data_IF_739272567152
#
_entry.id   IF_739272567152
#
_cell.length_a   1.000
_cell.length_b   1.000
_cell.length_c   1.000
_cell.angle_alpha   90.00
_cell.angle_beta   90.00
_cell.angle_gamma   90.00
#
_symmetry.space_group_name_H-M   'P 1'
#
loop_
_entity.id
_entity.type
_entity.pdbx_description
1 polymer ?
#
# COMPACT_ATOMS: atom_id res chain seq x y z
N UNK A 1 -12.70 6.77 -2.72
CA UNK A 1 -12.05 5.70 -1.58
C UNK A 1 -11.94 4.33 -2.32
N UNK A 2 -11.58 3.26 -1.64
CA UNK A 2 -11.53 2.07 -1.96
C UNK A 2 -12.90 1.40 -3.20
N UNK A 3 -13.83 1.76 -2.25
CA UNK A 3 -14.77 1.55 -2.44
C UNK A 3 -15.24 1.89 -4.17
N UNK A 4 -14.98 3.13 -4.37
CA UNK A 4 -15.57 3.71 -5.65
C UNK A 4 -14.27 2.87 -6.42
N UNK A 5 -13.17 3.16 -5.97
CA UNK A 5 -12.19 2.21 -7.22
C UNK A 5 -12.89 1.33 -7.60
N UNK A 6 -12.88 -0.08 -6.46
CA UNK A 6 -13.40 -0.74 -7.04
C UNK A 6 -14.66 -1.34 -8.02
N UNK A 7 -15.70 -0.22 -7.43
CA UNK A 7 -16.99 -0.38 -8.33
C UNK A 7 -16.37 0.47 -10.07
N UNK A 8 -15.87 1.30 -9.96
CA UNK A 8 -15.47 1.77 -11.16
C UNK A 8 -14.59 0.55 -12.01
N UNK A 9 -13.97 -0.14 -11.44
CA UNK A 9 -12.78 -1.25 -12.33
C UNK A 9 -14.08 -2.61 -12.79
N UNK A 10 -14.73 -2.28 -11.79
CA UNK A 10 -16.09 -4.15 -12.28
C UNK A 10 -16.82 -2.93 -13.47
N UNK A 11 -17.07 -1.72 -13.69
CA UNK A 11 -18.12 -0.93 -14.17
C UNK A 11 -17.50 -1.23 -15.89
N UNK A 12 -15.93 -0.93 -15.83
CA UNK A 12 -15.12 -0.27 -17.05
C UNK A 12 -14.74 -1.83 -17.29
N UNK A 13 -14.96 -2.95 -16.54
CA UNK A 13 -14.55 -4.64 -17.10
C UNK A 13 -13.58 -4.88 -17.03
N UNK A 14 -12.20 -5.77 -16.93
CA UNK A 14 -11.02 -6.16 -16.77
C UNK A 14 -10.03 -6.02 -17.41
N UNK A 15 -10.02 -4.64 -18.00
CA UNK A 15 -8.86 -3.90 -18.72
C UNK A 15 -8.70 -3.04 -17.94
N UNK A 16 -8.97 -2.36 -16.81
CA UNK A 16 -8.43 -1.44 -16.19
C UNK A 16 -9.06 -2.30 -14.59
N UNK A 17 -7.44 -1.96 -14.01
CA UNK A 17 -6.75 -2.74 -12.83
C UNK A 17 -6.51 -1.68 -12.18
N UNK A 18 -6.86 -1.39 -10.63
CA UNK A 18 -6.77 -0.45 -9.61
C UNK A 18 -4.87 -0.21 -9.17
N UNK A 19 -4.55 0.95 -9.21
CA UNK A 19 -3.57 1.38 -8.66
C UNK A 19 -3.27 2.10 -7.54
N UNK A 20 -2.81 0.93 -6.23
CA UNK A 20 -2.86 1.26 -4.53
C UNK A 20 -1.88 2.21 -4.35
N UNK A 21 -2.10 3.74 -3.82
CA UNK A 21 -1.18 4.39 -2.80
C UNK A 21 -1.76 4.01 -1.13
N UNK A 22 -1.14 3.57 -0.72
CA UNK A 22 -1.07 2.91 0.68
C UNK A 22 -1.18 4.11 1.70
N UNK A 23 -0.17 4.86 1.55
CA UNK A 23 -0.31 6.24 2.17
C UNK A 23 -1.83 7.42 1.99
N UNK A 24 -2.02 7.20 0.56
CA UNK A 24 -3.48 8.15 0.85
C UNK A 24 -4.28 7.29 0.76
N UNK A 25 -4.58 6.02 1.12
CA UNK A 25 -5.40 5.03 1.54
C UNK A 25 -5.97 5.30 2.79
N UNK A 26 -4.62 5.25 3.57
CA UNK A 26 -4.58 5.29 4.79
C UNK A 26 -4.97 7.29 5.40
N UNK A 27 -4.49 7.99 4.92
CA UNK A 27 -5.11 9.45 4.67
C UNK A 27 -6.93 9.88 4.44
N UNK A 28 -7.19 9.42 3.65
CA UNK A 28 -8.65 9.18 3.57
C UNK A 28 -9.60 8.32 3.98
N UNK A 29 -8.86 7.14 4.91
CA UNK A 29 -9.67 5.95 5.88
C UNK A 29 -9.54 7.10 7.61
N UNK A 30 -8.82 8.61 7.56
CA UNK A 30 -8.42 9.42 9.08
C UNK A 30 -7.64 8.22 9.90
N UNK A 31 -6.12 8.14 9.07
CA UNK A 31 -5.27 7.30 9.74
C UNK A 31 -5.77 6.27 10.57
N UNK A 32 -6.50 5.49 9.72
CA UNK A 32 -6.85 3.97 10.39
C UNK A 32 -6.73 3.24 8.71
N UNK A 33 -5.70 2.30 8.75
CA UNK A 33 -5.90 1.33 7.45
C UNK A 33 -5.86 -0.21 7.67
N UNK A 34 -7.09 -0.73 7.08
CA UNK A 34 -6.71 -2.27 7.17
C UNK A 34 -6.33 -3.08 6.07
N UNK A 35 -4.90 -3.03 5.33
CA UNK A 35 -4.34 -4.02 4.61
C UNK A 35 -4.97 -4.91 4.02
N UNK A 36 -5.21 -5.99 4.97
CA UNK A 36 -5.27 -7.38 4.77
C UNK A 36 -7.13 -7.27 4.39
N UNK A 37 -7.83 -6.28 4.28
CA UNK A 37 -9.04 -6.03 4.24
C UNK A 37 -8.92 -5.71 3.29
N UNK A 38 -8.40 -4.80 2.80
CA UNK A 38 -8.24 -4.17 1.44
C UNK A 38 -7.75 -5.15 0.46
N UNK A 39 -6.40 -5.97 0.31
CA UNK A 39 -6.19 -6.74 -0.79
C UNK A 39 -6.99 -7.91 -0.87
N UNK A 40 -7.85 -8.77 0.61
CA UNK A 40 -9.04 -9.57 0.19
C UNK A 40 -10.14 -8.92 -0.64
N UNK A 41 -10.03 -7.52 -0.30
CA UNK A 41 -10.87 -7.07 -1.62
C UNK A 41 -10.60 -7.31 -2.88
N UNK A 42 -9.46 -6.87 -3.19
CA UNK A 42 -9.02 -6.39 -4.72
C UNK A 42 -8.58 -8.38 -5.18
N UNK A 43 -8.63 -9.23 -4.44
CA UNK A 43 -8.35 -10.80 -5.02
C UNK A 43 -10.25 -11.24 -5.11
N UNK A 44 -11.02 -10.93 -4.32
CA UNK A 44 -12.22 -11.56 -4.32
C UNK A 44 -12.90 -11.00 -5.07
N UNK A 45 -13.15 -9.31 -5.21
CA UNK A 45 -14.08 -8.76 -6.16
C UNK A 45 -13.29 -8.34 -7.54
N UNK A 46 -12.16 -8.18 -7.53
CA UNK A 46 -11.43 -7.93 -8.99
C UNK A 46 -11.20 -8.88 -9.23
N UNK A 47 -10.83 -10.14 -8.92
CA UNK A 47 -9.92 -11.74 -9.29
C UNK A 47 -8.00 -10.94 -9.19
N UNK A 48 -8.04 -9.84 -8.47
CA UNK A 48 -6.48 -9.63 -8.73
C UNK A 48 -5.27 -10.46 -7.95
N UNK A 49 -4.43 -10.90 -8.60
CA UNK A 49 -3.06 -11.93 -8.16
C UNK A 49 -2.20 -11.01 -8.26
N UNK A 50 -2.30 -9.74 -8.74
CA UNK A 50 -0.80 -8.95 -8.69
C UNK A 50 -1.64 -7.62 -8.01
N UNK A 51 -0.55 -6.92 -7.39
CA UNK A 51 -0.84 -5.48 -7.08
C UNK A 51 0.25 -4.71 -7.51
N UNK A 52 -0.03 -3.60 -8.23
CA UNK A 52 0.56 -2.30 -8.61
C UNK A 52 0.24 -1.03 -7.45
N UNK A 53 1.18 -0.28 -6.75
CA UNK A 53 1.36 -0.03 -5.65
C UNK A 53 2.20 0.90 -5.14
N UNK A 54 2.23 2.13 -4.62
CA UNK A 54 3.11 3.29 -3.77
C UNK A 54 3.06 2.72 -2.48
N UNK A 55 4.10 3.31 -1.69
CA UNK A 55 4.30 3.52 0.03
C UNK A 55 5.13 4.63 -0.09
N UNK A 56 4.80 5.29 0.94
CA UNK A 56 5.43 6.84 1.50
C UNK A 56 4.75 7.37 2.93
N UNK A 57 5.38 7.90 3.69
CA UNK A 57 4.80 8.40 4.83
C UNK A 57 4.16 10.02 4.17
N UNK A 58 3.23 10.29 4.96
CA UNK A 58 2.73 11.39 4.89
C UNK A 58 2.85 12.11 5.75
N UNK A 59 2.43 13.82 5.54
CA UNK A 59 2.57 14.80 6.86
C UNK A 59 1.65 14.93 6.72
N UNK A 60 1.76 15.20 8.28
CA UNK A 60 0.27 15.71 9.44
C UNK A 60 0.16 17.16 9.21
N UNK A 61 -0.87 18.16 9.28
CA UNK A 61 -1.47 19.03 9.15
C UNK A 61 -2.84 19.64 9.41
N UNK A 62 -2.49 20.14 10.94
CA UNK A 62 -3.84 20.51 11.76
C UNK A 62 -5.07 19.33 11.71
N UNK A 63 -3.93 18.44 12.36
CA UNK A 63 -4.93 16.75 12.70
C UNK A 63 -5.33 15.66 11.63
N UNK A 64 -4.95 16.26 10.26
CA UNK A 64 -5.19 15.29 8.98
C UNK A 64 -3.66 15.18 8.22
N UNK A 65 -3.75 14.23 7.41
CA UNK A 65 -2.71 13.90 6.78
C UNK A 65 -3.07 14.36 5.66
N UNK A 66 -2.15 15.21 4.59
CA UNK A 66 -1.63 15.97 3.64
C UNK A 66 -0.99 15.32 2.82
N UNK A 67 -1.15 15.27 1.84
CA UNK A 67 -0.27 14.64 -0.04
C UNK A 67 1.03 15.11 0.27
N UNK A 68 1.30 15.53 1.23
CA UNK A 68 2.91 15.89 0.87
C UNK A 68 3.84 14.46 1.47
N UNK A 69 4.57 14.12 0.97
CA UNK A 69 5.06 12.90 1.10
C UNK A 69 6.41 12.82 2.07
N UNK A 70 7.36 12.05 2.73
CA UNK A 70 8.04 12.08 4.39
C UNK A 70 8.53 10.66 3.79
N UNK A 71 9.28 10.52 4.22
CA UNK A 71 9.99 9.07 4.81
C UNK A 71 9.44 8.32 5.53
N UNK A 72 9.43 7.01 5.58
CA UNK A 72 8.70 6.21 5.89
C UNK A 72 8.31 5.55 7.41
N UNK A 73 9.91 6.02 7.96
CA UNK A 73 10.76 6.38 9.28
C UNK A 73 9.34 6.77 10.13
N UNK A 74 8.39 7.80 9.74
CA UNK A 74 7.51 8.37 10.78
C UNK A 74 6.46 7.56 10.84
N UNK A 75 6.22 5.94 9.62
CA UNK A 75 5.34 4.81 10.14
C UNK A 75 4.03 5.75 9.84
N UNK A 76 3.77 6.26 8.64
CA UNK A 76 2.32 7.05 8.81
C UNK A 76 2.36 7.34 7.11
N UNK A 77 1.52 6.09 6.55
CA UNK A 77 1.06 4.85 7.54
C UNK A 77 2.02 3.69 8.38
N UNK A 78 1.83 2.91 8.68
CA UNK A 78 2.79 1.63 9.56
C UNK A 78 3.10 0.54 8.32
N UNK A 79 4.29 0.93 7.85
CA UNK A 79 5.00 -0.72 6.74
C UNK A 79 4.24 -1.77 7.14
N UNK A 80 5.25 -2.37 8.41
CA UNK A 80 5.50 -3.76 8.75
C UNK A 80 3.73 -4.42 8.43
N UNK A 81 2.50 -3.87 8.72
CA UNK A 81 1.72 -4.81 8.95
C UNK A 81 1.17 -4.67 7.74
N UNK A 82 1.50 -4.09 6.24
CA UNK A 82 1.17 -4.40 5.00
C UNK A 82 2.85 -5.62 4.60
N UNK A 83 3.57 -6.00 5.15
CA UNK A 83 4.41 -6.55 4.93
C UNK A 83 4.10 -8.06 5.19
N UNK A 84 3.80 -7.69 6.66
CA UNK A 84 3.03 -9.02 6.82
C UNK A 84 1.90 -9.96 6.18
N UNK A 85 0.96 -8.63 5.67
CA UNK A 85 -0.12 -9.55 5.15
C UNK A 85 0.07 -9.60 3.57
N UNK A 86 1.13 -9.32 2.59
CA UNK A 86 1.94 -9.06 1.88
C UNK A 86 2.32 -10.74 1.72
N UNK A 87 3.45 -10.86 2.54
CA UNK A 87 3.93 -12.22 2.75
C UNK A 87 3.40 -13.62 3.69
N UNK A 88 2.14 -13.71 4.02
CA UNK A 88 1.40 -14.69 4.09
C UNK A 88 0.38 -14.86 3.54
N UNK A 89 0.76 -14.31 2.19
CA UNK A 89 -0.27 -14.33 0.88
C UNK A 89 0.11 -15.15 -0.49
N UNK A 90 -0.53 -15.98 -1.04
CA UNK A 90 -0.06 -16.11 -2.64
C UNK A 90 -0.31 -15.00 -3.76
N UNK A 91 0.28 -13.81 -3.19
CA UNK A 91 -0.33 -12.62 -4.25
C UNK A 91 1.60 -12.19 -4.50
N UNK A 92 1.04 -11.62 -5.88
CA UNK A 92 2.38 -10.78 -6.29
C UNK A 92 2.40 -8.88 -5.95
N UNK A 93 3.34 -8.82 -6.27
CA UNK A 93 3.10 -6.85 -5.36
C UNK A 93 4.53 -6.41 -6.27
N UNK A 94 3.90 -5.39 -7.08
CA UNK A 94 5.15 -4.36 -6.89
C UNK A 94 4.85 -3.17 -6.17
N UNK A 95 5.85 -3.05 -5.56
CA UNK A 95 5.74 -1.47 -4.45
C UNK A 95 6.52 -0.34 -4.65
N UNK A 96 6.00 0.72 -5.23
CA UNK A 96 7.26 1.50 -5.38
C UNK A 96 7.51 2.63 -3.93
N UNK A 97 8.39 2.90 -3.99
CA UNK A 97 8.68 4.06 -2.93
C UNK A 97 8.52 5.11 -3.72
N UNK A 98 7.89 6.02 -2.67
CA UNK A 98 7.72 7.46 -3.13
C UNK A 98 8.02 8.33 -2.33
N UNK A 99 8.68 8.14 -1.50
CA UNK A 99 9.33 9.03 -0.37
C UNK A 99 10.13 9.53 -0.61
N UNK A 100 10.54 10.72 -0.36
CA UNK A 100 11.54 12.34 -0.65
C UNK A 100 13.22 11.03 -0.05
N UNK A 101 13.43 10.23 0.26
CA UNK A 101 14.76 9.63 0.96
C UNK A 101 14.39 8.14 -0.43
N UNK A 102 13.87 8.27 -1.60
CA UNK A 102 13.99 7.01 -2.34
C UNK A 102 14.53 5.59 -1.84
N UNK A 103 16.06 5.75 -2.20
CA UNK A 103 16.59 4.53 -2.19
C UNK A 103 16.49 4.09 -0.36
N UNK A 104 16.98 5.23 0.58
CA UNK A 104 17.29 4.41 1.78
C UNK A 104 15.80 3.94 2.34
N UNK A 105 14.81 4.68 2.21
CA UNK A 105 13.54 3.99 2.28
C UNK A 105 13.03 2.77 1.60
N UNK A 106 13.38 2.71 0.59
CA UNK A 106 13.57 1.29 -0.33
C UNK A 106 14.08 0.49 0.51
N UNK A 107 15.36 0.66 0.64
CA UNK A 107 16.59 -0.54 1.81
C UNK A 107 15.53 -0.61 2.89
N UNK A 108 14.93 0.21 3.85
CA UNK A 108 13.75 -0.07 5.03
C UNK A 108 12.78 -0.91 5.01
N UNK A 109 12.16 -0.63 3.77
CA UNK A 109 11.03 -1.82 3.18
C UNK A 109 11.38 -2.90 2.69
N UNK A 110 12.76 -3.02 2.23
CA UNK A 110 13.60 -4.48 1.84
C UNK A 110 13.67 -5.52 2.83
N UNK A 111 14.68 -4.54 4.07
CA UNK A 111 15.21 -4.75 5.17
C UNK A 111 13.71 -5.68 6.18
N UNK A 112 12.54 -4.58 6.34
CA UNK A 112 11.24 -5.54 7.11
C UNK A 112 10.58 -6.84 6.60
N UNK A 113 10.79 -6.55 4.86
CA UNK A 113 10.19 -7.75 4.18
C UNK A 113 11.31 -9.01 4.70
N UNK A 114 12.41 -9.21 4.49
CA UNK A 114 13.82 -9.65 4.92
C UNK A 114 13.18 -10.64 6.01
N UNK A 115 13.18 -9.21 7.15
CA UNK A 115 13.20 -10.07 8.52
C UNK A 115 12.07 -10.69 8.50
N UNK A 116 10.94 -10.30 8.31
CA UNK A 116 9.72 -11.24 8.57
C UNK A 116 9.37 -12.41 7.15
N UNK A 117 10.86 -12.61 6.63
CA UNK A 117 10.86 -13.81 5.67
C UNK A 117 10.72 -13.86 4.24
N UNK A 118 10.88 -12.64 3.76
CA UNK A 118 10.96 -12.67 2.28
C UNK A 118 12.67 -13.15 1.84
N UNK A 119 12.99 -13.57 0.88
CA UNK A 119 14.37 -13.69 0.28
C UNK A 119 14.26 -13.24 -1.45
N UNK A 120 14.84 -12.21 -1.15
CA UNK A 120 15.37 -11.99 -2.68
C UNK A 120 15.95 -12.99 -2.98
N UNK A 121 15.46 -14.09 -4.29
CA UNK A 121 15.70 -14.51 -5.19
C UNK A 121 16.87 -14.31 -5.69
#
# INVERSE_FOLDING_TARGET
TIDEVIEISKDVGKRVIPYIDWAHTFARQNANINYGEIIDRLSKELSMSHINSHFEGLAERKGKFVDVHRSIKYNTPPFEPLAKEILKRDISITLICESPELENDALIMKKILENDGYRLE
#
